data_IF_073052127960
#
_entry.id   IF_073052127960
#
_cell.length_a   1.000
_cell.length_b   1.000
_cell.length_c   1.000
_cell.angle_alpha   90.00
_cell.angle_beta   90.00
_cell.angle_gamma   90.00
#
_symmetry.space_group_name_H-M   'P 1'
#
loop_
_entity.id
_entity.type
_entity.pdbx_description
1 polymer ?
#
# COMPACT_ATOMS: atom_id res chain seq x y z
N UNK A 1 11.93 -12.35 28.77
CA UNK A 1 11.27 -11.99 29.94
C UNK A 1 10.70 -10.39 29.26
N UNK A 2 9.32 -10.07 29.62
CA UNK A 2 8.44 -9.27 28.60
C UNK A 2 8.99 -7.93 28.70
N UNK A 3 9.97 -7.60 29.52
CA UNK A 3 10.24 -6.43 29.48
C UNK A 3 11.03 -6.29 28.25
N UNK A 4 11.71 -6.94 27.98
CA UNK A 4 12.39 -7.14 26.97
C UNK A 4 12.36 -6.90 25.60
N UNK A 5 10.75 -7.30 25.67
CA UNK A 5 9.96 -6.93 24.48
C UNK A 5 9.56 -5.92 23.95
N UNK A 6 8.80 -5.36 25.06
CA UNK A 6 8.11 -4.03 25.13
C UNK A 6 9.81 -2.86 24.69
N UNK A 7 10.80 -3.21 25.13
CA UNK A 7 11.96 -2.39 24.88
C UNK A 7 12.18 -2.50 23.63
N UNK A 8 12.15 -3.63 23.01
CA UNK A 8 12.73 -4.01 21.31
C UNK A 8 10.94 -3.72 20.49
N UNK A 9 9.87 -3.67 21.07
CA UNK A 9 8.80 -3.14 20.38
C UNK A 9 8.83 -1.27 20.43
N UNK A 10 9.12 -0.97 21.40
CA UNK A 10 9.06 0.53 21.83
C UNK A 10 10.26 0.94 20.86
N UNK A 11 11.79 0.27 21.11
CA UNK A 11 12.64 0.82 19.80
C UNK A 11 12.18 0.62 17.97
N UNK A 12 11.24 -0.22 17.99
CA UNK A 12 11.05 -0.69 16.39
C UNK A 12 9.81 0.96 15.93
N UNK A 13 8.62 0.83 17.12
CA UNK A 13 8.27 2.09 16.98
C UNK A 13 8.82 3.47 17.05
N UNK A 14 9.41 3.76 17.85
CA UNK A 14 10.22 5.04 17.56
C UNK A 14 11.18 5.10 16.16
N UNK A 15 11.81 4.05 15.72
CA UNK A 15 12.23 4.24 14.11
C UNK A 15 11.18 4.13 13.19
N UNK A 16 10.10 3.85 12.98
CA UNK A 16 9.36 3.71 12.27
C UNK A 16 8.30 5.27 12.54
N UNK A 17 7.97 5.76 13.58
CA UNK A 17 7.89 7.48 13.46
C UNK A 17 8.58 8.26 12.44
N UNK A 18 10.03 8.20 13.14
CA UNK A 18 10.74 9.05 12.50
C UNK A 18 11.35 9.07 11.21
N UNK A 19 11.05 7.86 10.76
CA UNK A 19 10.99 7.10 9.24
C UNK A 19 10.13 7.43 8.05
N UNK A 20 8.88 7.38 9.04
CA UNK A 20 7.54 7.62 7.75
C UNK A 20 6.74 8.93 8.17
N UNK A 21 7.63 9.44 9.44
CA UNK A 21 7.02 10.77 9.69
C UNK A 21 5.52 11.11 10.05
N UNK A 22 4.95 9.71 10.88
CA UNK A 22 3.89 9.71 11.22
C UNK A 22 4.01 9.22 12.65
N UNK A 23 2.98 9.95 13.04
CA UNK A 23 2.74 9.70 15.23
C UNK A 23 1.93 8.44 14.98
N UNK A 24 2.80 7.34 15.70
CA UNK A 24 2.01 6.34 15.78
C UNK A 24 1.71 6.55 17.43
N UNK A 25 1.31 7.93 17.58
CA UNK A 25 0.70 7.78 19.12
C UNK A 25 -0.35 6.87 19.35
N UNK A 26 -1.13 5.93 18.85
CA UNK A 26 -2.74 5.44 18.96
C UNK A 26 -1.75 3.79 18.93
N UNK A 27 -0.35 3.41 19.02
CA UNK A 27 -0.30 2.01 19.32
C UNK A 27 1.12 2.15 20.37
N UNK A 28 0.73 1.78 21.06
CA UNK A 28 1.45 1.26 22.62
C UNK A 28 2.22 -0.38 22.14
N UNK A 29 3.25 -0.34 23.05
CA UNK A 29 4.44 -1.19 22.96
C UNK A 29 3.96 -2.38 23.47
N UNK A 30 3.17 -2.25 24.68
CA UNK A 30 2.31 -3.10 24.99
C UNK A 30 0.78 -3.85 24.65
N UNK A 31 0.32 -2.82 23.26
CA UNK A 31 -0.33 -3.23 22.46
C UNK A 31 -0.10 -4.84 21.68
N UNK A 32 1.43 -4.35 21.19
CA UNK A 32 1.83 -5.42 20.36
C UNK A 32 2.07 -6.24 20.92
N UNK A 33 3.21 -6.25 22.61
CA UNK A 33 3.66 -7.60 23.19
C UNK A 33 2.78 -8.50 23.27
N UNK A 34 1.14 -7.69 24.07
CA UNK A 34 0.00 -8.61 24.40
C UNK A 34 -0.63 -8.96 23.58
N UNK A 35 -0.24 -8.72 22.38
CA UNK A 35 -1.05 -9.37 21.20
C UNK A 35 -2.75 -8.82 21.18
N UNK A 36 -2.41 -7.63 21.38
CA UNK A 36 -3.47 -6.61 20.31
C UNK A 36 -3.71 -6.84 18.53
N UNK A 37 -4.78 -8.06 18.40
CA UNK A 37 -4.61 -8.04 16.89
C UNK A 37 -4.66 -7.17 16.33
N UNK A 38 -5.76 -5.99 16.79
CA UNK A 38 -6.51 -4.74 16.02
C UNK A 38 -5.35 -3.76 15.35
N UNK A 39 -4.52 -3.44 16.08
CA UNK A 39 -3.35 -2.59 16.56
C UNK A 39 -2.30 -3.18 16.07
N UNK A 40 -1.71 -4.85 16.14
CA UNK A 40 -0.70 -5.12 15.15
C UNK A 40 -0.81 -5.31 13.85
N UNK A 41 -2.24 -5.65 13.51
CA UNK A 41 -2.91 -5.44 11.95
C UNK A 41 -2.62 -3.55 11.63
N UNK A 42 -3.25 -2.43 12.19
CA UNK A 42 -3.15 -1.41 11.87
C UNK A 42 -1.53 -0.87 11.71
N UNK A 43 -0.59 -1.17 12.42
CA UNK A 43 0.89 -1.32 12.51
C UNK A 43 1.66 -1.93 11.26
N UNK A 44 0.83 -2.98 11.07
CA UNK A 44 1.82 -3.97 9.84
C UNK A 44 1.16 -2.92 8.38
N UNK A 45 -0.33 -2.48 8.58
CA UNK A 45 -0.99 -1.84 7.46
C UNK A 45 -0.27 -0.82 6.99
N UNK A 46 0.61 0.40 8.51
CA UNK A 46 1.03 1.60 8.09
C UNK A 46 1.93 1.16 7.62
N UNK A 47 3.44 0.24 7.93
CA UNK A 47 4.07 -0.52 7.32
C UNK A 47 4.30 -0.86 5.75
N UNK A 48 3.11 -1.37 5.39
CA UNK A 48 3.32 -1.67 4.28
C UNK A 48 2.43 -0.34 3.27
N UNK A 49 1.76 0.37 3.71
CA UNK A 49 1.34 1.73 3.38
C UNK A 49 2.63 2.45 2.77
N UNK A 50 3.43 2.89 3.62
CA UNK A 50 4.66 3.94 3.59
C UNK A 50 5.67 3.34 3.08
N UNK A 51 6.07 2.09 3.01
CA UNK A 51 7.24 1.63 2.15
C UNK A 51 7.03 0.93 1.50
N UNK A 52 5.80 1.13 0.68
CA UNK A 52 5.09 0.23 -0.49
C UNK A 52 4.85 0.66 -1.40
N UNK A 53 3.53 1.02 -0.97
CA UNK A 53 2.24 2.16 -1.40
C UNK A 53 2.87 3.46 -1.53
N UNK A 54 3.23 4.28 -0.83
CA UNK A 54 3.62 5.16 -1.46
C UNK A 54 4.61 5.76 -1.73
N UNK A 55 6.22 4.68 -1.71
CA UNK A 55 6.45 4.79 -2.51
C UNK A 55 6.37 4.85 -4.20
N UNK A 56 5.47 3.49 -4.09
CA UNK A 56 4.95 3.62 -5.82
C UNK A 56 4.35 4.55 -6.47
N UNK A 57 3.54 5.55 -5.84
CA UNK A 57 3.10 6.23 -5.84
C UNK A 57 3.77 7.76 -5.67
N UNK A 58 4.78 8.18 -5.33
CA UNK A 58 5.67 8.91 -5.55
C UNK A 58 6.70 8.73 -6.84
N UNK A 59 7.06 7.70 -7.03
CA UNK A 59 8.08 6.90 -8.67
C UNK A 59 7.09 7.44 -9.40
N UNK A 60 5.71 7.31 -9.70
CA UNK A 60 4.42 8.12 -10.56
C UNK A 60 4.05 9.35 -10.65
N UNK A 61 4.30 9.91 -9.51
CA UNK A 61 4.68 11.13 -9.53
C UNK A 61 5.72 11.74 -10.23
N UNK A 62 6.82 11.44 -10.18
CA UNK A 62 8.36 11.44 -10.98
C UNK A 62 7.95 11.34 -12.13
N UNK A 63 7.27 9.91 -12.70
CA UNK A 63 7.11 9.96 -14.20
C UNK A 63 5.99 10.74 -14.68
N UNK A 64 5.57 11.21 -14.50
CA UNK A 64 3.74 11.91 -14.29
C UNK A 64 3.55 12.92 -14.10
N UNK A 65 4.51 13.75 -14.06
CA UNK A 65 4.55 15.23 -12.72
C UNK A 65 3.35 16.12 -13.31
N UNK A 66 2.76 15.93 -14.42
CA UNK A 66 1.44 16.80 -14.71
C UNK A 66 0.30 15.83 -14.35
N UNK A 67 0.23 14.87 -14.06
CA UNK A 67 -0.90 13.81 -13.59
C UNK A 67 -1.51 13.71 -12.11
N UNK A 68 -0.58 14.00 -11.36
CA UNK A 68 -0.22 13.45 -9.79
C UNK A 68 0.32 14.78 -9.11
N UNK A 69 -0.84 15.64 -8.50
CA UNK A 69 -0.54 16.61 -7.50
C UNK A 69 0.53 16.24 -6.17
N UNK A 70 1.38 16.33 -5.53
CA UNK A 70 1.16 16.72 -3.96
C UNK A 70 0.69 15.33 -3.52
N UNK A 71 1.22 13.94 -3.72
CA UNK A 71 0.52 12.90 -2.88
C UNK A 71 1.40 12.35 -1.80
N UNK A 72 1.00 12.88 -0.89
CA UNK A 72 1.08 13.09 0.78
C UNK A 72 0.17 12.12 1.64
N UNK A 73 -0.66 11.83 1.23
CA UNK A 73 -1.90 11.22 2.11
C UNK A 73 -2.24 9.69 1.50
N UNK A 74 -2.77 8.75 2.12
CA UNK A 74 -3.21 7.29 1.45
C UNK A 74 -4.11 7.33 0.58
N UNK A 75 -4.96 8.53 0.67
CA UNK A 75 -6.15 8.64 -0.28
C UNK A 75 -5.36 8.86 -1.49
N UNK A 76 -4.55 9.41 -1.59
CA UNK A 76 -3.66 9.81 -3.01
C UNK A 76 -2.84 8.86 -3.48
N UNK A 77 -1.98 8.26 -2.74
CA UNK A 77 -1.41 7.29 -3.35
C UNK A 77 -2.13 6.42 -3.72
N UNK A 78 -2.92 5.07 -2.88
CA UNK A 78 -4.39 4.74 -3.55
C UNK A 78 -5.14 4.89 -5.15
N UNK A 79 -5.12 6.29 -5.38
CA UNK A 79 -6.09 6.71 -6.51
C UNK A 79 -4.25 6.46 -7.31
N UNK A 80 -3.40 7.26 -7.29
CA UNK A 80 -2.27 6.92 -8.05
C UNK A 80 -2.05 5.85 -8.29
N UNK A 81 -1.94 4.09 -7.85
CA UNK A 81 -1.74 3.62 -7.78
C UNK A 81 -2.75 2.83 -9.12
N UNK A 82 -4.03 3.06 -8.36
CA UNK A 82 -5.80 2.47 -9.20
C UNK A 82 -5.72 3.15 -10.88
N UNK A 83 -5.14 4.46 -10.81
CA UNK A 83 -4.83 5.07 -12.19
C UNK A 83 -3.55 4.23 -12.76
N UNK A 84 -2.76 4.05 -12.11
CA UNK A 84 -1.66 3.18 -12.88
C UNK A 84 -2.20 1.69 -13.63
N UNK A 85 -2.89 1.06 -12.51
CA UNK A 85 -3.86 -0.23 -13.06
C UNK A 85 -4.51 0.07 -14.34
N UNK A 86 -5.24 1.19 -14.17
CA UNK A 86 -5.80 1.49 -15.33
C UNK A 86 -4.99 1.82 -16.78
N UNK A 87 -4.27 2.07 -16.34
CA UNK A 87 -3.26 2.65 -17.74
C UNK A 87 -2.51 1.67 -18.55
N UNK A 88 -2.07 0.89 -17.41
CA UNK A 88 -1.52 -0.82 -17.98
C UNK A 88 -2.52 -1.71 -18.58
N UNK A 89 -4.13 -1.00 -18.28
CA UNK A 89 -5.12 -2.32 -18.62
C UNK A 89 -5.89 -1.67 -20.01
N UNK A 90 -5.82 -0.39 -20.16
CA UNK A 90 -6.00 0.56 -21.47
C UNK A 90 -6.39 -0.41 -22.87
N UNK A 91 -5.20 -0.87 -23.56
CA UNK A 91 -5.70 -2.42 -24.25
C UNK A 91 -6.72 -3.62 -23.98
N UNK A 92 -7.14 -3.53 -22.57
CA UNK A 92 -7.97 -4.45 -22.70
C UNK A 92 -9.26 -4.14 -22.04
N UNK A 93 -9.62 -3.13 -22.57
CA UNK A 93 -10.95 -2.47 -22.58
C UNK A 93 -12.28 -3.10 -22.68
N UNK A 94 -11.87 -3.80 -23.89
CA UNK A 94 -12.94 -4.97 -24.88
C UNK A 94 -13.40 -6.03 -23.83
N UNK A 95 -12.53 -6.13 -22.90
CA UNK A 95 -12.27 -7.52 -22.27
C UNK A 95 -12.87 -7.50 -20.63
N UNK A 96 -12.10 -6.22 -20.64
CA UNK A 96 -12.82 -5.91 -18.94
C UNK A 96 -13.50 -5.04 -18.61
N UNK A 97 -14.19 -5.07 -17.87
CA UNK A 97 -14.91 -3.92 -17.34
C UNK A 97 -13.42 -2.73 -16.56
N UNK A 98 -13.93 -1.06 -16.68
CA UNK A 98 -12.98 -0.48 -16.18
C UNK A 98 -12.77 -0.71 -14.47
N UNK A 99 -11.59 -0.84 -13.90
CA UNK A 99 -10.86 -1.03 -12.62
C UNK A 99 -11.63 0.26 -11.68
N UNK A 100 -12.57 0.45 -10.69
CA UNK A 100 -13.02 1.58 -9.80
C UNK A 100 -12.49 0.96 -8.67
N UNK A 101 -12.17 0.11 -8.20
CA UNK A 101 -11.55 0.02 -6.32
C UNK A 101 -10.48 -1.32 -6.64
N UNK A 102 -10.13 -1.54 -5.28
CA UNK A 102 -9.04 -2.43 -5.02
C UNK A 102 -9.82 -3.36 -4.29
N UNK A 103 -11.07 -4.15 -4.81
CA UNK A 103 -12.05 -4.61 -4.31
C UNK A 103 -13.24 -5.72 -5.27
N UNK A 104 -14.22 -4.98 -5.56
CA UNK A 104 -14.67 -5.83 -6.20
C UNK A 104 -14.48 -6.09 -7.79
N UNK A 105 -13.64 -5.09 -8.26
CA UNK A 105 -13.31 -4.61 -9.85
C UNK A 105 -12.23 -5.79 -9.83
N UNK A 106 -11.78 -6.31 -8.43
CA UNK A 106 -10.98 -7.84 -8.65
C UNK A 106 -10.93 -9.07 -8.43
N UNK A 107 -12.59 -9.52 -8.06
CA UNK A 107 -13.00 -10.20 -7.59
C UNK A 107 -13.03 -11.42 -8.64
N UNK A 108 -13.08 -11.02 -10.07
CA UNK A 108 -13.11 -12.26 -11.17
C UNK A 108 -12.17 -12.54 -11.30
N UNK A 109 -10.50 -11.91 -10.78
CA UNK A 109 -9.37 -12.50 -11.05
C UNK A 109 -8.69 -12.38 -12.60
N UNK A 110 -9.61 -11.90 -13.65
CA UNK A 110 -9.67 -10.95 -15.13
C UNK A 110 -8.66 -10.38 -14.43
N UNK A 111 -8.66 -8.99 -14.14
CA UNK A 111 -8.13 -8.13 -13.59
C UNK A 111 -6.50 -8.31 -13.16
N UNK A 112 -6.15 -9.62 -12.70
CA UNK A 112 -4.96 -10.01 -12.14
C UNK A 112 -4.09 -10.99 -13.55
N UNK A 113 -4.84 -11.83 -14.19
CA UNK A 113 -4.42 -11.88 -15.33
C UNK A 113 -3.64 -11.40 -16.59
N UNK A 114 -4.69 -9.91 -16.93
CA UNK A 114 -4.73 -9.21 -17.31
C UNK A 114 -3.40 -8.38 -17.51
N UNK A 115 -3.36 -8.01 -16.15
CA UNK A 115 -2.20 -7.40 -16.18
C UNK A 115 -0.77 -8.00 -16.16
N UNK A 116 -0.75 -9.59 -15.70
CA UNK A 116 0.13 -10.19 -16.12
C UNK A 116 0.54 -10.52 -16.99
N UNK A 117 -0.09 -10.56 -18.39
CA UNK A 117 -0.05 -11.11 -19.64
C UNK A 117 0.36 -9.67 -19.99
N UNK A 118 -0.09 -8.21 -19.94
CA UNK A 118 0.20 -7.09 -20.28
C UNK A 118 1.92 -7.05 -20.06
N UNK A 119 2.33 -7.38 -18.88
CA UNK A 119 3.94 -7.36 -18.56
C UNK A 119 4.78 -8.58 -19.49
N UNK A 120 4.55 -9.53 -19.34
CA UNK A 120 4.53 -10.84 -19.53
C UNK A 120 3.64 -11.89 -20.85
N UNK A 121 3.60 -11.83 -21.89
CA UNK A 121 2.46 -12.58 -22.16
C UNK A 121 2.50 -13.77 -22.75
N UNK A 122 4.14 -14.57 -22.37
CA UNK A 122 4.22 -15.78 -22.33
C UNK A 122 3.84 -16.76 -21.17
N UNK A 123 3.29 -16.05 -20.39
CA UNK A 123 3.49 -16.91 -18.75
C UNK A 123 2.36 -17.26 -18.59
N UNK A 124 1.19 -16.69 -19.38
CA UNK A 124 -0.28 -17.22 -18.92
C UNK A 124 -0.50 -18.47 -20.18
#
# INVERSE_FOLDING_TARGET
>A
MRIHQMANVSKALSFLEKKTDEPLQSIGNEDIVDGNVKLTLGLIWIIIYRFQIQHIANTMTDIYPSLLNDINSMVDAKQALLRWVRLQLEDYSDIIPPIQDFHRSWKTGIAFAALIHRHDPDIL
#
